data_IF_670183223304
#
_entry.id   IF_670183223304
#
_cell.length_a   1.000
_cell.length_b   1.000
_cell.length_c   1.000
_cell.angle_alpha   90.00
_cell.angle_beta   90.00
_cell.angle_gamma   90.00
#
_symmetry.space_group_name_H-M   'P 1'
#
loop_
_entity.id
_entity.type
_entity.pdbx_description
1 polymer ?
#
# COMPACT_ATOMS: atom_id res chain seq x y z
N UNK A 1 30.98 -12.20 12.10
CA UNK A 1 31.21 -11.57 14.20
C UNK A 1 31.86 -10.33 14.09
N UNK A 2 31.21 -9.45 14.16
CA UNK A 2 31.62 -8.29 14.76
C UNK A 2 31.87 -7.04 13.66
N UNK A 3 32.02 -6.03 14.02
CA UNK A 3 31.10 -5.07 14.26
C UNK A 3 30.88 -3.49 13.04
N UNK A 4 29.87 -2.78 13.27
CA UNK A 4 29.67 -1.68 12.81
C UNK A 4 29.81 -1.35 11.14
N UNK A 5 29.04 -0.47 10.10
CA UNK A 5 29.25 0.47 9.69
C UNK A 5 27.78 0.82 9.37
N UNK A 6 27.28 1.58 10.19
CA UNK A 6 25.94 2.72 9.98
C UNK A 6 26.69 3.94 9.12
N UNK A 7 26.73 4.61 8.14
CA UNK A 7 26.76 5.94 7.36
C UNK A 7 28.59 6.06 6.96
N UNK A 8 28.15 6.40 5.78
CA UNK A 8 28.32 7.11 4.32
C UNK A 8 28.12 6.76 3.66
N UNK A 9 27.10 7.88 2.40
CA UNK A 9 27.29 7.63 1.04
C UNK A 9 25.64 7.92 0.11
N UNK A 10 24.64 8.87 1.04
CA UNK A 10 24.26 9.75 0.06
C UNK A 10 22.90 9.30 -0.97
N UNK A 11 22.65 8.19 -0.31
CA UNK A 11 21.28 7.79 -1.07
C UNK A 11 20.29 7.57 -0.22
N UNK A 12 19.99 8.09 -0.47
CA UNK A 12 17.71 8.48 0.42
C UNK A 12 17.31 6.98 -0.05
N UNK A 13 17.15 5.94 0.88
CA UNK A 13 16.25 5.05 0.73
C UNK A 13 15.18 6.04 0.91
N UNK A 14 13.88 6.33 -0.44
CA UNK A 14 13.18 6.79 -0.69
C UNK A 14 11.96 6.36 0.09
N UNK A 15 11.38 6.24 1.09
CA UNK A 15 10.22 6.26 2.19
C UNK A 15 9.45 6.38 0.91
N UNK A 16 9.07 5.30 0.25
CA UNK A 16 8.17 4.80 -0.79
C UNK A 16 7.31 6.29 -0.79
N UNK A 17 7.93 7.47 -1.46
CA UNK A 17 6.91 8.51 -1.78
C UNK A 17 5.70 8.52 -2.53
N UNK A 18 5.21 8.65 -2.07
CA UNK A 18 3.54 8.72 -1.88
C UNK A 18 3.37 9.11 -3.59
N UNK A 19 2.49 8.25 -4.38
CA UNK A 19 2.14 8.52 -5.90
C UNK A 19 2.39 10.09 -6.13
N UNK A 20 2.86 10.60 -7.31
CA UNK A 20 2.78 11.80 -7.47
C UNK A 20 1.36 12.10 -8.12
N UNK A 21 0.37 11.84 -7.89
CA UNK A 21 -0.92 11.26 -8.43
C UNK A 21 -1.54 12.96 -8.07
N UNK A 22 -2.42 13.63 -9.23
CA UNK A 22 -3.40 14.45 -8.62
C UNK A 22 -4.29 13.61 -7.63
N UNK A 23 -5.12 14.74 -6.75
CA UNK A 23 -6.00 14.08 -5.55
C UNK A 23 -7.48 13.37 -5.90
N UNK A 24 -7.91 13.66 -7.14
CA UNK A 24 -8.45 13.14 -8.15
C UNK A 24 -8.50 11.67 -8.22
N UNK A 25 -6.72 11.49 -8.84
CA UNK A 25 -6.68 10.30 -9.34
C UNK A 25 -6.17 9.15 -8.08
N UNK A 26 -5.63 9.93 -7.31
CA UNK A 26 -5.38 9.33 -6.16
C UNK A 26 -6.57 8.51 -5.51
N UNK A 27 -7.96 8.88 -5.03
CA UNK A 27 -8.68 8.99 -4.53
C UNK A 27 -9.62 7.71 -5.21
N UNK A 28 -10.07 7.88 -6.42
CA UNK A 28 -10.14 6.81 -7.39
C UNK A 28 -9.13 5.43 -7.39
N UNK A 29 -8.15 5.66 -6.56
CA UNK A 29 -6.88 4.03 -7.08
C UNK A 29 -7.22 3.57 -5.63
N UNK A 30 -7.14 4.47 -4.66
CA UNK A 30 -7.33 3.96 -3.05
C UNK A 30 -8.99 3.01 -3.60
N UNK A 31 -10.11 3.94 -3.98
CA UNK A 31 -11.36 3.25 -3.77
C UNK A 31 -11.38 1.83 -4.75
N UNK A 32 -10.88 1.94 -6.05
CA UNK A 32 -10.50 0.72 -6.39
C UNK A 32 -9.91 -0.67 -6.08
N UNK A 33 -8.56 0.04 -5.16
CA UNK A 33 -8.07 -0.72 -4.56
C UNK A 33 -8.77 -2.03 -3.59
N UNK A 34 -9.26 -0.52 -2.49
CA UNK A 34 -10.18 -0.86 -1.68
C UNK A 34 -11.40 -1.72 -1.94
N UNK A 35 -11.73 -1.84 -3.33
CA UNK A 35 -13.11 -2.73 -3.61
C UNK A 35 -12.71 -3.78 -4.06
N UNK A 36 -11.54 -4.44 -4.53
CA UNK A 36 -11.32 -5.54 -4.71
C UNK A 36 -10.85 -6.05 -3.47
N UNK A 37 -10.19 -5.55 -2.45
CA UNK A 37 -9.61 -6.18 -1.56
C UNK A 37 -11.22 -6.68 -0.42
N UNK A 38 -11.74 -5.73 -0.65
CA UNK A 38 -13.38 -5.90 0.18
C UNK A 38 -14.06 -6.88 -0.51
N UNK A 39 -13.97 -6.92 -1.96
CA UNK A 39 -14.59 -8.01 -2.49
C UNK A 39 -13.89 -9.64 -2.42
N UNK A 40 -12.40 -9.88 -2.32
CA UNK A 40 -11.81 -10.78 -1.47
C UNK A 40 -12.18 -11.43 0.05
N UNK A 41 -11.92 -10.20 1.01
CA UNK A 41 -12.76 -10.70 2.09
C UNK A 41 -14.05 -11.05 2.11
N UNK A 42 -14.90 -10.39 1.54
CA UNK A 42 -16.32 -11.77 1.18
C UNK A 42 -16.50 -12.77 0.58
N UNK A 43 -15.47 -13.21 -0.46
CA UNK A 43 -15.49 -14.43 -0.73
C UNK A 43 -14.72 -15.11 0.04
N UNK A 44 -14.09 -14.76 0.94
CA UNK A 44 -13.00 -15.44 2.26
C UNK A 44 -13.68 -15.93 3.59
N UNK A 45 -15.35 -14.79 3.74
CA UNK A 45 -16.25 -15.32 4.62
C UNK A 45 -16.77 -15.91 4.40
N UNK A 46 -17.21 -15.90 2.96
CA UNK A 46 -18.83 -16.92 2.45
C UNK A 46 -18.06 -18.22 1.90
N UNK A 47 -16.71 -18.64 1.44
CA UNK A 47 -16.73 -19.49 0.43
C UNK A 47 -15.05 -20.28 1.32
N UNK A 48 -14.49 -19.53 2.24
CA UNK A 48 -13.34 -19.84 2.87
C UNK A 48 -12.23 -19.91 1.93
N UNK A 49 -12.35 -18.97 0.93
CA UNK A 49 -11.09 -18.73 -0.10
C UNK A 49 -11.46 -16.96 -0.55
N UNK A 50 -10.51 -16.29 -0.53
CA UNK A 50 -10.31 -15.29 -1.35
C UNK A 50 -10.53 -15.45 -2.87
N UNK A 51 -10.18 -16.28 -3.78
CA UNK A 51 -9.36 -16.62 -4.99
C UNK A 51 -8.50 -16.20 -5.16
N UNK A 52 -7.32 -15.59 -4.07
CA UNK A 52 -6.35 -15.40 -4.92
C UNK A 52 -4.93 -15.47 -3.47
N UNK A 53 -3.88 -16.00 -4.12
CA UNK A 53 -3.07 -16.51 -2.53
C UNK A 53 -2.96 -15.01 -1.63
N UNK A 54 -2.18 -15.71 -0.13
CA UNK A 54 -2.59 -15.12 0.57
C UNK A 54 -1.53 -13.66 0.26
N UNK A 55 0.00 -14.00 -0.17
CA UNK A 55 0.63 -13.07 -1.32
C UNK A 55 0.14 -11.88 -2.11
N UNK A 56 -0.45 -12.24 -2.49
CA UNK A 56 -1.23 -11.26 -3.18
C UNK A 56 -2.33 -10.46 -2.75
N UNK A 57 -2.93 -11.31 -1.48
CA UNK A 57 -3.73 -10.74 -0.87
C UNK A 57 -3.22 -9.25 0.20
N UNK A 58 -1.62 -10.04 1.02
CA UNK A 58 -1.38 -9.43 1.66
C UNK A 58 -0.25 -7.75 1.12
N UNK A 59 0.31 -7.77 -0.19
CA UNK A 59 0.94 -7.02 -0.75
C UNK A 59 -0.31 -6.06 -1.51
N UNK A 60 -1.31 -6.37 -1.72
CA UNK A 60 -2.11 -5.50 -2.32
C UNK A 60 -2.88 -4.71 -1.18
N UNK A 61 -3.06 -5.29 0.33
CA UNK A 61 -3.52 -4.82 1.48
C UNK A 61 -2.68 -4.34 2.05
N UNK A 62 -1.12 -3.88 1.89
CA UNK A 62 -0.23 -3.67 2.29
C UNK A 62 -0.03 -2.29 1.54
N UNK A 63 -0.19 -2.31 0.58
CA UNK A 63 -0.24 -0.92 -0.32
C UNK A 63 -1.78 -0.42 -0.69
N UNK A 64 -2.91 -0.99 0.02
CA UNK A 64 -3.82 -0.15 -0.16
C UNK A 64 -3.70 1.07 1.51
N UNK A 65 -2.93 0.50 2.11
CA UNK A 65 -2.34 0.65 3.63
C UNK A 65 -1.83 2.37 3.69
N UNK A 66 -0.55 1.88 2.69
CA UNK A 66 0.50 2.91 1.99
C UNK A 66 -0.31 3.92 1.67
N UNK A 67 -0.88 3.72 0.41
CA UNK A 67 -1.62 4.80 -0.32
C UNK A 67 -2.98 5.72 0.88
N UNK A 68 -3.41 4.96 1.47
CA UNK A 68 -4.24 5.56 2.58
C UNK A 68 -3.59 6.58 3.69
N UNK A 69 -2.26 5.99 4.06
CA UNK A 69 -1.38 7.16 4.69
C UNK A 69 -1.21 8.42 3.82
N UNK A 70 -0.73 7.85 2.90
CA UNK A 70 0.26 8.51 1.80
C UNK A 70 -1.07 9.60 1.34
N UNK A 71 -2.30 9.26 0.96
CA UNK A 71 -3.67 10.57 0.98
C UNK A 71 -4.22 11.04 2.15
N UNK A 72 -3.98 10.65 3.57
CA UNK A 72 -4.73 11.25 4.10
C UNK A 72 -4.23 12.53 4.70
N UNK A 73 -2.67 12.81 4.54
CA UNK A 73 -1.86 13.64 4.59
C UNK A 73 -2.17 14.84 3.92
N UNK A 74 -1.69 14.28 2.59
CA UNK A 74 -1.62 15.34 1.41
C UNK A 74 -2.91 16.15 1.89
N UNK A 75 -2.94 17.62 2.17
CA UNK A 75 -3.57 18.05 2.00
C UNK A 75 -2.51 18.90 1.42
N UNK A 76 -2.39 18.79 -0.39
CA UNK A 76 -1.49 20.09 -1.33
C UNK A 76 -2.77 21.19 -1.24
N UNK A 77 -2.90 21.95 -0.22
CA UNK A 77 -3.49 23.35 -0.40
C UNK A 77 -3.26 23.76 -2.07
#
# INVERSE_FOLDING_TARGET
>A
MDLDDWRVGGGWIRADCCPEWPQAQARQEVHRLNQQVTAWNNAYWRQGSSGVSDEIYDQLSARLMQWRRCFRWCRRG
#
